data_IF_311031053448
#
_entry.id   IF_311031053448
#
_cell.length_a   1.000
_cell.length_b   1.000
_cell.length_c   1.000
_cell.angle_alpha   90.00
_cell.angle_beta   90.00
_cell.angle_gamma   90.00
#
_symmetry.space_group_name_H-M   'P 1'
#
loop_
_entity.id
_entity.type
_entity.pdbx_description
1 polymer ?
#
# COMPACT_ATOMS: atom_id res chain seq x y z
N UNK A 1 -5.06 -16.40 5.44
CA UNK A 1 -5.11 -15.55 4.09
C UNK A 1 -4.30 -14.63 3.29
N UNK A 2 -4.21 -15.02 2.28
CA UNK A 2 -3.24 -14.33 1.27
C UNK A 2 -3.92 -12.94 -0.06
N UNK A 3 -3.51 -12.24 0.14
CA UNK A 3 -4.16 -11.03 -0.55
C UNK A 3 -2.78 -10.70 -1.33
N UNK A 4 -3.18 -10.81 -3.31
CA UNK A 4 -2.19 -10.52 -4.09
C UNK A 4 -2.30 -9.26 -4.92
N UNK A 5 -1.25 -8.60 -4.89
CA UNK A 5 -1.09 -7.29 -5.86
C UNK A 5 0.10 -7.22 -6.72
N UNK A 6 -0.34 -6.91 -8.00
CA UNK A 6 0.14 -6.78 -9.56
C UNK A 6 0.12 -5.11 -9.98
N UNK A 7 1.28 -4.64 -9.69
CA UNK A 7 1.77 -3.50 -10.42
C UNK A 7 1.79 -3.32 -11.61
N UNK A 8 1.56 -3.11 -12.40
CA UNK A 8 1.83 -3.87 -14.14
C UNK A 8 2.79 -2.57 -14.71
N UNK A 9 2.57 -1.50 -14.21
CA UNK A 9 3.36 -0.31 -14.82
C UNK A 9 4.89 -0.26 -14.14
N UNK A 10 5.64 -0.80 -15.34
CA UNK A 10 7.19 -0.90 -15.27
C UNK A 10 7.82 0.30 -14.29
N UNK A 11 7.39 1.75 -14.49
CA UNK A 11 7.40 2.90 -13.79
C UNK A 11 7.56 2.74 -12.31
N UNK A 12 6.60 1.98 -11.97
CA UNK A 12 6.54 1.88 -10.59
C UNK A 12 7.15 0.56 -9.43
N UNK A 13 8.15 1.09 -8.72
CA UNK A 13 8.98 0.42 -8.46
C UNK A 13 8.90 -0.16 -6.68
N UNK A 14 7.78 0.96 -6.01
CA UNK A 14 7.20 0.24 -5.28
C UNK A 14 5.81 -0.32 -4.98
N UNK A 15 5.35 -1.28 -4.02
CA UNK A 15 4.20 -1.94 -3.72
C UNK A 15 3.77 -1.27 -2.46
N UNK A 16 2.87 -0.78 -1.95
CA UNK A 16 2.25 -0.92 -0.70
C UNK A 16 1.08 -1.08 -0.12
N UNK A 17 1.05 -1.45 0.85
CA UNK A 17 -0.45 -2.07 1.47
C UNK A 17 -1.20 -1.13 2.53
N UNK A 18 -2.43 -0.95 2.22
CA UNK A 18 -2.98 0.30 3.09
C UNK A 18 -4.32 -1.18 3.70
N UNK A 19 -4.71 -0.85 4.90
CA UNK A 19 -5.55 -0.98 5.24
C UNK A 19 -7.29 0.34 5.65
N UNK A 20 -8.10 -0.67 5.63
CA UNK A 20 -9.29 1.10 6.31
C UNK A 20 -10.02 0.04 7.35
N UNK A 21 -10.10 0.30 8.44
CA UNK A 21 -11.11 -0.09 9.01
C UNK A 21 -12.01 0.40 9.23
N UNK A 22 -13.72 -0.23 9.14
CA UNK A 22 -15.00 0.26 8.58
C UNK A 22 -14.73 1.57 7.63
N UNK A 23 -14.98 2.62 7.90
CA UNK A 23 -14.94 4.44 6.90
C UNK A 23 -14.04 5.40 7.74
N UNK A 24 -12.95 4.10 8.72
CA UNK A 24 -11.76 5.17 9.00
C UNK A 24 -10.82 5.53 8.32
N UNK A 25 -9.80 5.87 8.32
CA UNK A 25 -8.56 6.54 7.55
C UNK A 25 -7.57 5.30 6.94
N UNK A 26 -6.81 5.67 5.95
CA UNK A 26 -6.33 4.62 5.40
C UNK A 26 -4.90 4.60 6.44
N UNK A 27 -4.17 3.07 6.77
CA UNK A 27 -3.10 3.17 7.47
C UNK A 27 -2.11 2.19 6.54
N UNK A 28 -1.14 2.80 6.54
CA UNK A 28 -0.12 2.07 6.23
C UNK A 28 0.50 0.66 6.64
N UNK A 29 0.39 -0.18 5.86
CA UNK A 29 1.11 -1.72 6.56
C UNK A 29 2.26 -1.23 6.41
N UNK A 30 3.11 -1.73 5.36
CA UNK A 30 4.21 -1.52 5.10
C UNK A 30 4.13 -1.55 3.16
N UNK A 31 5.48 -2.00 2.65
CA UNK A 31 5.85 -1.66 1.57
C UNK A 31 6.66 -2.73 1.13
N UNK A 32 7.15 -2.69 -0.74
CA UNK A 32 8.20 -3.39 -0.92
C UNK A 32 8.24 -2.96 -2.09
N UNK A 33 9.89 -3.13 -2.23
CA UNK A 33 10.32 -2.58 -3.13
C UNK A 33 10.99 -3.79 -3.96
N UNK A 34 10.95 -3.44 -5.56
CA UNK A 34 11.37 -4.42 -6.58
C UNK A 34 12.93 -4.87 -6.27
N UNK A 35 12.97 -5.87 -6.35
CA UNK A 35 14.21 -6.27 -5.67
C UNK A 35 14.92 -6.48 -4.30
N UNK A 36 14.15 -5.90 -3.77
CA UNK A 36 14.10 -6.58 -2.38
C UNK A 36 13.40 -6.52 -0.94
N UNK A 37 13.78 -5.93 0.17
CA UNK A 37 13.11 -6.61 1.88
C UNK A 37 11.62 -5.56 1.85
N UNK A 38 11.08 -6.52 2.01
CA UNK A 38 9.68 -6.07 2.65
C UNK A 38 9.80 -4.95 3.51
N UNK A 39 9.21 -3.81 4.05
CA UNK A 39 9.56 -2.87 5.42
C UNK A 39 7.71 -3.21 5.40
N UNK A 40 7.83 -3.31 6.76
CA UNK A 40 6.42 -3.47 7.56
C UNK A 40 6.88 -2.21 8.83
N UNK A 41 5.39 -1.72 9.08
CA UNK A 41 5.42 -0.22 9.42
C UNK A 41 5.26 -0.56 11.07
N UNK A 42 5.78 0.27 11.89
CA UNK A 42 6.05 -0.52 13.40
C UNK A 42 4.85 -0.28 13.71
N UNK A 43 3.58 -0.29 13.81
CA UNK A 43 2.46 -0.50 14.45
C UNK A 43 1.88 -1.79 13.99
N UNK A 44 2.47 -2.50 12.56
CA UNK A 44 2.13 -3.80 12.11
C UNK A 44 3.47 -4.77 12.47
N UNK A 45 4.34 -4.26 13.03
CA UNK A 45 5.54 -5.28 13.36
C UNK A 45 5.03 -5.94 14.77
N UNK A 46 5.45 -7.46 14.61
CA UNK A 46 4.72 -8.54 15.78
C UNK A 46 3.69 -9.07 15.19
N UNK A 47 3.39 -8.69 14.42
CA UNK A 47 1.44 -8.92 14.40
C UNK A 47 1.54 -9.93 13.33
N UNK A 48 0.51 -10.95 12.87
CA UNK A 48 -0.08 -11.58 12.48
C UNK A 48 -0.01 -11.21 10.55
N UNK A 49 0.33 -10.02 10.66
CA UNK A 49 0.49 -9.30 9.06
C UNK A 49 1.78 -9.55 8.41
N UNK A 50 2.32 -10.36 7.90
CA UNK A 50 3.60 -10.31 6.90
C UNK A 50 3.11 -9.96 5.13
N UNK A 51 4.58 -9.33 4.73
CA UNK A 51 4.31 -8.66 3.28
C UNK A 51 5.49 -9.57 2.51
N UNK A 52 5.37 -9.91 1.17
CA UNK A 52 6.65 -10.53 0.39
C UNK A 52 6.48 -10.62 -0.60
N UNK A 53 7.77 -9.87 -1.35
CA UNK A 53 7.70 -9.92 -2.70
C UNK A 53 7.40 -11.19 -3.11
N UNK A 54 6.64 -11.47 -4.08
CA UNK A 54 6.12 -12.53 -4.70
C UNK A 54 6.83 -13.04 -6.11
N UNK A 55 7.03 -11.83 -7.54
CA UNK A 55 7.60 -11.33 -8.22
C UNK A 55 8.39 -10.00 -7.94
N UNK A 56 8.95 -9.41 -9.48
CA UNK A 56 9.14 -8.16 -9.63
C UNK A 56 7.86 -7.25 -9.61
N UNK A 57 7.01 -7.89 -10.09
CA UNK A 57 5.88 -7.03 -10.10
C UNK A 57 4.69 -7.37 -9.54
N UNK A 58 4.97 -8.15 -8.15
CA UNK A 58 3.99 -8.90 -7.61
C UNK A 58 4.68 -8.58 -6.37
N UNK A 59 3.44 -8.43 -5.23
CA UNK A 59 3.42 -8.55 -3.87
C UNK A 59 2.59 -8.98 -3.02
N UNK A 60 2.46 -9.68 -1.90
CA UNK A 60 1.75 -10.12 -1.28
C UNK A 60 1.41 -10.07 -0.05
N UNK A 61 0.24 -9.63 0.13
CA UNK A 61 0.09 -9.40 2.14
C UNK A 61 -0.64 -10.84 2.78
N UNK A 62 0.55 -11.55 3.30
CA UNK A 62 -0.44 -12.59 4.17
C UNK A 62 -0.63 -12.74 5.80
N UNK A 63 -1.57 -12.72 5.78
CA UNK A 63 -2.38 -13.05 7.11
C UNK A 63 -2.94 -13.97 7.89
N UNK A 64 -1.70 -14.21 8.90
CA UNK A 64 -1.63 -15.76 9.26
C UNK A 64 -2.91 -15.74 10.39
N UNK A 65 -3.92 -16.71 11.15
CA UNK A 65 -4.59 -16.96 11.79
C UNK A 65 -5.85 -15.83 11.94
N UNK A 66 -6.74 -15.71 10.57
CA UNK A 66 -6.85 -14.27 10.58
C UNK A 66 -8.88 -14.33 11.59
N UNK A 67 -8.97 -13.16 12.10
CA UNK A 67 -9.93 -13.02 12.88
C UNK A 67 -10.62 -11.89 13.01
N UNK A 68 -11.38 -11.34 13.35
CA UNK A 68 -12.99 -10.40 13.66
C UNK A 68 -11.79 -9.28 13.48
N UNK A 69 -10.41 -8.99 14.32
CA UNK A 69 -9.72 -7.71 14.64
C UNK A 69 -8.60 -7.49 13.03
N UNK A 70 -8.92 -8.47 12.04
CA UNK A 70 -8.79 -8.53 11.02
C UNK A 70 -9.72 -7.76 9.94
N UNK A 71 -10.58 -7.12 10.08
CA UNK A 71 -11.79 -7.12 9.42
C UNK A 71 -11.79 -5.56 8.57
N UNK A 72 -11.90 -5.58 7.30
CA UNK A 72 -11.92 -4.23 6.68
C UNK A 72 -11.42 -4.32 5.36
N UNK A 73 -10.99 -3.42 4.87
CA UNK A 73 -10.72 -3.30 3.26
C UNK A 73 -9.55 -2.75 3.41
N UNK A 74 -8.66 -4.19 2.08
CA UNK A 74 -7.56 -3.70 1.99
C UNK A 74 -6.99 -3.44 0.69
N UNK A 75 -5.94 -2.41 0.74
CA UNK A 75 -5.59 -1.36 -0.66
C UNK A 75 -4.38 -1.94 -1.16
N UNK A 76 -4.08 -2.07 -1.91
CA UNK A 76 -2.69 -1.80 -3.20
C UNK A 76 -2.90 -1.11 -3.66
N UNK A 77 -1.18 -0.26 -4.07
CA UNK A 77 -0.65 1.00 -4.75
C UNK A 77 0.71 0.75 -5.24
N UNK A 78 0.71 1.33 -6.63
CA UNK A 78 2.42 1.25 -7.17
C UNK A 78 2.71 2.76 -6.74
N UNK A 79 3.78 2.65 -6.58
CA UNK A 79 4.68 4.02 -6.65
C UNK A 79 5.70 4.07 -7.20
N UNK A 80 6.20 5.31 -7.86
CA UNK A 80 7.99 5.31 -8.00
C UNK A 80 9.05 5.80 -6.85
N UNK A 81 10.01 4.86 -7.32
CA UNK A 81 11.05 5.18 -5.67
C UNK A 81 11.60 6.26 -6.48
N UNK A 82 11.71 6.92 -4.70
CA UNK A 82 12.14 8.41 -4.80
C UNK A 82 11.09 9.41 -5.87
N UNK A 83 10.00 9.66 -5.90
CA UNK A 83 9.68 10.77 -6.41
C UNK A 83 10.00 11.71 -5.51
N UNK A 84 10.56 12.42 -6.63
CA UNK A 84 11.34 13.77 -6.29
C UNK A 84 10.32 14.95 -6.68
N UNK A 85 9.39 14.77 -7.29
CA UNK A 85 8.24 15.69 -7.97
C UNK A 85 7.96 15.60 -6.57
N UNK A 86 7.35 16.89 -5.98
CA UNK A 86 6.10 17.02 -5.21
C UNK A 86 4.82 16.20 -5.46
N UNK A 87 4.92 15.46 -4.88
CA UNK A 87 3.32 14.66 -5.26
C UNK A 87 2.21 15.70 -6.20
N UNK A 88 1.62 15.85 -6.86
CA UNK A 88 0.80 16.43 -7.62
C UNK A 88 -0.25 16.31 -6.60
N UNK A 89 -0.48 17.90 -6.11
CA UNK A 89 -1.98 18.04 -4.39
C UNK A 89 -2.96 17.18 -5.18
N UNK A 90 -3.34 16.63 -4.23
CA UNK A 90 -4.79 15.82 -4.29
C UNK A 90 -5.59 17.15 -4.88
N UNK A 91 -6.58 16.49 -5.79
CA UNK A 91 -7.48 17.56 -6.46
C UNK A 91 -8.39 17.52 -5.20
N UNK A 92 -8.24 18.68 -4.86
CA UNK A 92 -9.35 19.42 -3.71
C UNK A 92 -10.70 18.79 -4.76
N UNK A 93 -11.47 17.94 -3.86
CA UNK A 93 -13.21 17.77 -4.27
C UNK A 93 -13.83 19.68 -4.16
N UNK A 94 -13.31 20.40 -4.17
CA UNK A 94 -13.44 21.90 -4.90
C UNK A 94 -13.73 22.08 -5.96
N UNK A 95 -14.75 22.55 -6.36
CA UNK A 95 -15.56 23.00 -7.72
C UNK A 95 -13.94 23.85 -8.67
N UNK A 96 -13.26 23.28 -9.55
CA UNK A 96 -12.07 24.07 -9.92
C UNK A 96 -12.30 26.05 -9.80
N UNK A 97 -11.60 26.58 -9.22
CA UNK A 97 -11.91 27.82 -9.06
C UNK A 97 -11.03 28.71 -10.14
N UNK A 98 -11.10 28.81 -11.53
CA UNK A 98 -10.17 29.31 -12.85
C UNK A 98 -9.28 30.27 -11.91
N UNK A 99 -8.00 30.16 -12.18
CA UNK A 99 -7.24 30.98 -11.15
C UNK A 99 -6.63 32.06 -13.04
N UNK A 100 -7.50 33.38 -12.48
CA UNK A 100 -7.02 34.62 -12.94
C UNK A 100 -5.18 35.27 -13.00
#
# INVERSE_FOLDING_TARGET
MSLRCRVTDSSLSNTLWYRQGGDGPLTLIGHTYRGGTPSIESSFSGTNITIRAESTDSSLLLISGVSGQHSGTYFCAGSTHSDTGRGRLCAELTPPKLCN
#
